data_IF_680843175931
#
_entry.id   IF_680843175931
#
_cell.length_a   1.000
_cell.length_b   1.000
_cell.length_c   1.000
_cell.angle_alpha   90.00
_cell.angle_beta   90.00
_cell.angle_gamma   90.00
#
_symmetry.space_group_name_H-M   'P 1'
#
loop_
_entity.id
_entity.type
_entity.pdbx_description
1 polymer ?
#
# COMPACT_ATOMS: atom_id res chain seq x y z
N UNK A 1 -15.82 -30.22 -29.72
CA UNK A 1 -14.36 -31.54 -29.64
C UNK A 1 -12.92 -30.54 -29.16
N UNK A 2 -12.78 -30.81 -28.18
CA UNK A 2 -11.47 -29.55 -28.00
C UNK A 2 -10.13 -29.35 -28.41
N UNK A 3 -9.43 -28.58 -28.71
CA UNK A 3 -8.22 -28.74 -30.13
C UNK A 3 -7.39 -27.67 -28.77
N UNK A 4 -6.06 -28.27 -28.63
CA UNK A 4 -5.04 -27.42 -27.74
C UNK A 4 -4.80 -26.21 -29.03
N UNK A 5 -5.21 -24.94 -28.32
CA UNK A 5 -4.94 -23.82 -28.91
C UNK A 5 -3.29 -23.28 -29.45
N UNK A 6 -2.23 -24.26 -29.13
CA UNK A 6 -0.63 -24.06 -29.26
C UNK A 6 -0.23 -24.66 -30.34
N UNK A 7 -0.87 -26.30 -30.43
CA UNK A 7 -0.72 -26.91 -31.63
C UNK A 7 -2.08 -27.02 -32.58
N UNK A 8 -3.20 -27.23 -32.26
CA UNK A 8 -4.51 -26.71 -33.55
C UNK A 8 -4.81 -29.00 -33.24
N UNK A 9 -4.05 -29.39 -32.17
CA UNK A 9 -4.49 -31.28 -32.71
C UNK A 9 -5.69 -30.92 -31.06
N UNK A 10 -6.21 -32.24 -30.97
CA UNK A 10 -7.14 -32.69 -30.49
C UNK A 10 -7.32 -34.12 -29.82
N UNK A 11 -5.62 -34.17 -29.79
CA UNK A 11 -4.95 -36.01 -29.37
C UNK A 11 -4.75 -35.83 -28.09
N UNK A 12 -4.34 -36.83 -27.49
CA UNK A 12 -3.90 -36.57 -25.90
C UNK A 12 -4.84 -35.94 -24.94
N UNK A 13 -6.23 -36.11 -25.04
CA UNK A 13 -6.89 -35.75 -24.65
C UNK A 13 -7.02 -35.97 -22.67
N UNK A 14 -6.47 -36.85 -22.42
CA UNK A 14 -6.42 -36.82 -20.72
C UNK A 14 -4.98 -36.20 -20.42
N UNK A 15 -4.25 -35.01 -21.13
CA UNK A 15 -3.67 -34.20 -20.39
C UNK A 15 -3.63 -32.98 -21.58
N UNK A 16 -4.87 -32.70 -21.89
CA UNK A 16 -5.31 -31.42 -21.94
C UNK A 16 -6.37 -30.63 -20.84
N UNK A 17 -6.26 -29.10 -20.77
CA UNK A 17 -6.28 -28.45 -19.76
C UNK A 17 -7.24 -27.85 -20.37
N UNK A 18 -8.34 -27.44 -19.68
CA UNK A 18 -9.79 -26.47 -19.64
C UNK A 18 -8.97 -24.83 -18.89
N UNK A 19 -9.08 -24.16 -19.33
CA UNK A 19 -8.90 -22.42 -18.77
C UNK A 19 -10.31 -22.46 -18.12
N UNK A 20 -10.18 -21.76 -16.48
CA UNK A 20 -11.58 -21.82 -16.40
C UNK A 20 -11.70 -20.35 -16.04
N UNK A 21 -11.28 -19.56 -16.76
CA UNK A 21 -11.27 -18.27 -17.34
C UNK A 21 -11.95 -17.95 -18.88
N UNK A 22 -11.75 -18.58 -19.71
CA UNK A 22 -11.90 -18.26 -21.18
C UNK A 22 -12.50 -20.00 -21.82
N UNK A 23 -12.34 -20.91 -20.99
CA UNK A 23 -12.68 -22.32 -21.56
C UNK A 23 -11.79 -22.51 -22.35
N UNK A 24 -11.09 -22.09 -22.91
CA UNK A 24 -10.17 -22.54 -23.97
C UNK A 24 -9.08 -23.82 -23.49
N UNK A 25 -8.75 -24.42 -24.45
CA UNK A 25 -7.94 -25.85 -24.11
C UNK A 25 -7.09 -26.07 -24.47
N UNK A 26 -5.96 -26.43 -23.48
CA UNK A 26 -4.32 -26.58 -23.91
C UNK A 26 -3.95 -27.93 -23.32
N UNK A 27 -2.86 -28.51 -23.90
CA UNK A 27 -1.93 -29.12 -23.80
C UNK A 27 -1.41 -29.08 -22.14
N UNK A 28 -0.97 -29.97 -21.30
CA UNK A 28 -0.23 -29.80 -20.66
C UNK A 28 1.19 -29.17 -20.90
N UNK A 29 1.82 -30.12 -21.91
CA UNK A 29 3.35 -30.09 -22.49
C UNK A 29 3.50 -28.74 -23.51
N UNK A 30 2.00 -28.24 -23.94
CA UNK A 30 2.73 -27.17 -25.04
C UNK A 30 2.48 -26.07 -24.08
N UNK A 31 2.75 -25.93 -23.20
CA UNK A 31 2.39 -24.56 -22.09
C UNK A 31 4.02 -24.21 -22.19
N UNK A 32 4.14 -23.30 -22.17
CA UNK A 32 5.61 -22.83 -21.39
C UNK A 32 5.73 -22.18 -19.78
N UNK A 33 6.10 -22.64 -19.11
CA UNK A 33 6.79 -24.02 -19.05
C UNK A 33 5.76 -25.22 -19.25
N UNK A 34 6.10 -25.78 -19.36
CA UNK A 34 5.36 -27.11 -19.72
C UNK A 34 5.18 -27.93 -18.65
N UNK A 35 3.92 -28.33 -18.46
CA UNK A 35 3.30 -28.97 -16.69
C UNK A 35 3.54 -30.43 -17.14
N UNK A 36 4.23 -30.82 -16.03
CA UNK A 36 4.05 -32.72 -15.92
C UNK A 36 2.76 -33.14 -15.58
N UNK A 37 2.11 -32.82 -15.00
CA UNK A 37 0.56 -33.18 -14.72
C UNK A 37 -0.67 -32.48 -14.31
N UNK A 38 -1.42 -32.35 -14.50
CA UNK A 38 -2.89 -31.72 -14.11
C UNK A 38 -2.98 -31.33 -13.06
N UNK A 39 -3.10 -29.47 -12.70
CA UNK A 39 -3.00 -28.76 -11.64
C UNK A 39 -4.40 -29.14 -10.73
N UNK A 40 -3.67 -29.71 -9.57
CA UNK A 40 -5.12 -29.28 -8.26
C UNK A 40 -6.03 -28.14 -8.19
N UNK A 41 -6.90 -27.84 -8.48
CA UNK A 41 -7.81 -26.47 -8.36
C UNK A 41 -7.97 -26.12 -9.38
N UNK A 42 -8.23 -24.57 -9.67
CA UNK A 42 -8.47 -23.62 -10.62
C UNK A 42 -7.25 -23.63 -11.18
N UNK A 43 -6.94 -23.49 -12.55
CA UNK A 43 -6.29 -23.32 -13.78
C UNK A 43 -6.74 -22.30 -14.76
N UNK A 44 -5.58 -21.23 -14.95
CA UNK A 44 -5.66 -20.09 -15.55
C UNK A 44 -4.72 -19.89 -17.05
N UNK A 45 -4.76 -19.86 -18.34
CA UNK A 45 -4.22 -19.81 -19.28
C UNK A 45 -3.38 -19.04 -19.41
N UNK A 46 -2.12 -18.73 -19.79
CA UNK A 46 -1.04 -17.60 -19.85
C UNK A 46 -1.47 -16.25 -20.60
N UNK A 47 -2.86 -16.20 -21.14
CA UNK A 47 -3.63 -15.08 -21.71
C UNK A 47 -4.60 -14.39 -20.23
N UNK A 48 -5.23 -15.38 -19.97
CA UNK A 48 -5.68 -15.02 -18.89
C UNK A 48 -5.34 -14.29 -17.57
N UNK A 49 -4.38 -15.29 -17.28
CA UNK A 49 -3.16 -14.63 -16.28
C UNK A 49 -2.76 -13.58 -16.70
N UNK A 50 -2.03 -13.07 -18.30
CA UNK A 50 -1.54 -11.52 -18.50
C UNK A 50 -2.77 -10.73 -18.48
N UNK A 51 -4.53 -10.68 -19.24
CA UNK A 51 -5.33 -10.30 -18.56
C UNK A 51 -5.45 -9.56 -17.31
N UNK A 52 -5.07 -10.64 -16.60
CA UNK A 52 -5.19 -10.29 -14.86
C UNK A 52 -4.39 -9.42 -14.42
N UNK A 53 -3.43 -9.56 -14.84
CA UNK A 53 -1.61 -9.21 -14.95
C UNK A 53 -1.49 -7.50 -14.75
N UNK A 54 -2.35 -7.19 -16.42
CA UNK A 54 -2.60 -6.39 -17.15
C UNK A 54 -3.81 -5.19 -16.44
N UNK A 55 -4.61 -5.72 -15.81
CA UNK A 55 -6.00 -5.16 -15.43
C UNK A 55 -5.17 -4.03 -14.41
N UNK A 56 -5.58 -2.99 -14.60
CA UNK A 56 -5.54 -1.70 -13.44
C UNK A 56 -5.89 -2.21 -12.47
N UNK A 57 -4.96 -2.03 -11.14
CA UNK A 57 -5.36 -2.69 -9.93
C UNK A 57 -6.25 -1.71 -9.56
N UNK A 58 -7.48 -2.66 -9.37
CA UNK A 58 -8.51 -1.78 -8.93
C UNK A 58 -8.04 -1.57 -7.59
N UNK A 59 -8.12 -0.58 -7.31
CA UNK A 59 -7.56 -0.51 -5.62
C UNK A 59 -8.14 -0.93 -4.52
N UNK A 60 -7.65 -1.84 -4.58
CA UNK A 60 -8.37 -2.85 -3.05
C UNK A 60 -8.35 -2.05 -1.68
N UNK A 61 -9.14 -1.54 -1.15
CA UNK A 61 -9.09 -0.18 -0.36
C UNK A 61 -9.44 0.87 -0.36
N UNK A 62 -8.89 1.66 0.06
CA UNK A 62 -9.03 3.21 -0.15
C UNK A 62 -8.60 4.52 -1.70
N UNK A 63 -9.23 4.87 -2.41
CA UNK A 63 -8.79 5.33 -3.57
C UNK A 63 -7.63 6.42 -3.34
N UNK A 64 -7.18 6.28 -4.25
CA UNK A 64 -5.93 7.51 -4.54
C UNK A 64 -6.35 8.56 -4.51
N UNK A 65 -5.99 9.49 -3.99
CA UNK A 65 -6.80 11.25 -4.11
C UNK A 65 -6.58 11.50 -5.28
N UNK A 66 -7.37 11.93 -6.35
CA UNK A 66 -7.25 12.54 -7.38
C UNK A 66 -6.22 14.20 -7.91
N UNK A 67 -5.68 14.12 -6.46
CA UNK A 67 -4.75 15.40 -6.44
C UNK A 67 -3.64 15.12 -5.62
N UNK A 68 -2.97 15.72 -5.96
CA UNK A 68 -1.39 16.11 -4.77
C UNK A 68 -1.31 17.32 -4.28
N UNK A 69 -0.87 17.03 -3.26
CA UNK A 69 -0.65 18.01 -2.52
C UNK A 69 0.43 18.43 -1.66
N UNK A 70 0.91 19.51 -1.58
CA UNK A 70 2.25 19.90 -0.50
C UNK A 70 1.58 20.11 1.31
N UNK A 71 2.48 19.77 1.95
CA UNK A 71 1.76 19.93 3.22
C UNK A 71 1.12 20.87 3.97
N UNK A 72 1.56 22.17 3.19
CA UNK A 72 1.09 23.17 3.53
C UNK A 72 -0.54 23.29 3.04
N UNK A 73 -0.79 22.93 1.97
CA UNK A 73 -1.98 23.30 1.08
C UNK A 73 -2.63 21.88 1.49
N UNK A 74 -2.08 21.11 2.31
CA UNK A 74 -2.83 19.89 2.61
C UNK A 74 -3.57 20.05 4.49
N UNK A 75 -2.85 20.63 4.83
CA UNK A 75 -2.88 21.64 6.11
C UNK A 75 -4.09 22.68 6.37
N UNK A 76 -4.23 23.40 5.13
CA UNK A 76 -4.92 24.63 5.10
C UNK A 76 -6.49 23.82 4.24
N UNK A 77 -6.32 22.80 3.37
CA UNK A 77 -7.49 21.90 3.36
C UNK A 77 -7.96 21.39 4.66
N UNK A 78 -7.03 20.55 5.64
CA UNK A 78 -7.89 19.92 6.53
C UNK A 78 -8.22 20.78 7.57
N UNK A 79 -7.46 22.26 7.92
CA UNK A 79 -8.11 22.63 8.52
C UNK A 79 -9.62 23.73 8.47
N UNK A 80 -9.53 23.81 7.09
CA UNK A 80 -10.84 24.48 6.24
C UNK A 80 -11.88 23.69 6.39
N UNK A 81 -11.67 21.93 6.52
CA UNK A 81 -12.81 21.03 6.35
C UNK A 81 -13.15 21.00 7.95
N UNK A 82 -12.24 20.70 9.03
CA UNK A 82 -12.56 20.56 10.05
C UNK A 82 -13.49 22.05 10.84
N UNK A 83 -13.38 23.27 10.37
CA UNK A 83 -13.43 24.26 11.01
C UNK A 83 -14.93 24.38 10.03
N UNK A 84 -15.35 24.45 9.25
CA UNK A 84 -16.53 24.03 8.31
C UNK A 84 -17.54 23.60 8.77
N UNK A 85 -16.99 21.98 9.20
CA UNK A 85 -18.00 21.00 9.49
C UNK A 85 -18.45 20.93 11.09
N UNK A 86 -17.43 21.30 12.18
CA UNK A 86 -17.89 21.79 13.58
C UNK A 86 -18.01 23.30 13.31
N UNK A 87 -18.15 24.32 12.61
CA UNK A 87 -18.22 25.57 12.88
C UNK A 87 -17.76 26.38 13.30
N UNK A 88 -16.24 26.52 14.23
CA UNK A 88 -15.67 26.71 14.91
C UNK A 88 -14.18 26.50 14.66
N UNK A 89 -13.02 27.24 15.28
CA UNK A 89 -11.69 27.21 15.38
C UNK A 89 -11.51 25.69 15.33
N UNK A 90 -10.72 25.52 14.33
CA UNK A 90 -9.95 23.88 14.28
C UNK A 90 -9.67 23.80 16.35
N UNK A 91 -8.40 24.76 16.77
CA UNK A 91 -8.24 23.94 18.34
C UNK A 91 -9.25 24.48 19.21
N UNK A 92 -10.61 24.67 18.99
CA UNK A 92 -11.56 24.76 19.80
C UNK A 92 -12.24 23.43 20.09
N UNK A 93 -11.86 22.58 18.69
CA UNK A 93 -13.08 21.41 18.44
C UNK A 93 -12.37 20.61 19.44
N UNK A 94 -13.49 19.94 20.89
CA UNK A 94 -12.96 19.25 21.88
C UNK A 94 -12.67 17.76 20.88
N UNK A 95 -11.38 16.81 21.65
CA UNK A 95 -11.56 15.66 21.25
C UNK A 95 -12.56 14.62 21.72
N UNK A 96 -13.09 14.98 22.25
CA UNK A 96 -14.23 14.10 22.63
C UNK A 96 -15.94 14.28 21.88
N UNK A 97 -15.41 15.26 21.08
CA UNK A 97 -16.32 15.78 20.35
C UNK A 97 -16.49 14.93 19.12
N UNK A 98 -14.90 15.59 18.32
CA UNK A 98 -14.44 14.44 17.02
C UNK A 98 -14.82 12.71 17.20
N UNK A 99 -14.25 12.65 18.47
CA UNK A 99 -14.17 10.61 18.49
C UNK A 99 -16.24 10.45 18.50
N UNK A 100 -17.30 11.16 19.36
CA UNK A 100 -18.55 10.68 18.82
C UNK A 100 -18.78 10.92 17.49
N UNK A 101 -18.28 11.93 17.25
CA UNK A 101 -18.79 11.76 15.21
C UNK A 101 -17.97 11.22 14.76
N UNK A 102 -17.00 11.06 14.74
CA UNK A 102 -16.49 9.97 13.50
C UNK A 102 -16.94 8.75 13.94
N UNK A 103 -17.34 7.85 15.36
CA UNK A 103 -18.13 6.75 15.35
C UNK A 103 -19.70 7.05 14.80
N UNK A 104 -20.01 8.02 15.01
CA UNK A 104 -21.54 8.59 15.02
C UNK A 104 -21.31 8.12 13.00
N UNK A 105 -20.17 8.73 12.13
CA UNK A 105 -20.23 8.65 10.65
C UNK A 105 -19.96 6.96 10.33
N UNK A 106 -19.26 6.37 10.95
CA UNK A 106 -18.90 5.19 10.73
C UNK A 106 -20.14 4.13 11.13
N UNK A 107 -20.86 4.57 11.91
CA UNK A 107 -21.89 3.67 11.65
C UNK A 107 -23.24 4.09 11.07
N UNK A 108 -23.49 4.92 10.78
CA UNK A 108 -24.13 5.64 9.66
C UNK A 108 -24.29 5.12 7.88
N UNK A 109 -25.71 5.14 7.43
CA UNK A 109 -25.57 5.12 6.03
C UNK A 109 -25.95 6.08 5.19
N UNK A 110 -26.85 7.12 5.63
CA UNK A 110 -27.35 8.04 5.02
C UNK A 110 -26.88 9.04 4.69
N UNK A 111 -25.04 9.32 5.23
CA UNK A 111 -24.80 10.20 5.54
C UNK A 111 -23.17 10.20 4.48
N UNK A 112 -22.31 10.68 3.72
CA UNK A 112 -21.42 10.87 2.85
C UNK A 112 -20.16 11.46 3.44
N UNK A 113 -19.30 11.02 4.18
CA UNK A 113 -18.45 11.80 4.53
C UNK A 113 -16.73 11.28 4.15
N UNK A 114 -16.19 12.12 3.18
CA UNK A 114 -14.97 11.91 2.90
C UNK A 114 -13.98 12.54 2.91
N UNK A 115 -12.67 12.10 3.28
CA UNK A 115 -11.82 12.72 4.07
C UNK A 115 -10.52 12.16 3.33
N UNK A 116 -9.06 12.94 3.00
CA UNK A 116 -7.72 12.56 2.44
C UNK A 116 -6.90 12.35 3.60
N UNK A 117 -6.33 10.86 3.56
CA UNK A 117 -5.27 10.70 4.08
C UNK A 117 -3.80 10.47 3.98
N UNK A 118 -2.56 11.40 3.84
CA UNK A 118 -1.54 11.26 3.64
C UNK A 118 -0.58 10.05 4.26
N UNK A 119 -0.93 8.64 4.17
CA UNK A 119 -0.41 7.60 4.19
C UNK A 119 1.02 7.19 3.58
N UNK A 120 1.76 6.34 4.41
CA UNK A 120 2.82 5.39 3.75
C UNK A 120 3.75 5.81 3.18
N UNK A 121 3.95 7.44 3.31
CA UNK A 121 5.11 7.90 2.99
C UNK A 121 6.43 7.68 3.22
N UNK A 122 7.61 7.00 2.61
CA UNK A 122 8.20 6.95 2.68
C UNK A 122 9.55 8.01 2.83
N UNK A 123 10.05 7.57 4.15
CA UNK A 123 10.99 8.37 5.00
C UNK A 123 12.35 8.85 3.88
N UNK A 124 12.55 8.02 3.20
CA UNK A 124 13.61 7.93 2.17
C UNK A 124 13.49 8.73 1.00
N UNK A 125 12.11 9.19 0.64
CA UNK A 125 11.94 10.18 -0.49
C UNK A 125 12.01 11.59 0.06
N UNK A 126 11.43 11.81 1.44
CA UNK A 126 11.12 12.70 1.31
C UNK A 126 11.91 13.45 2.87
N UNK A 127 12.52 12.56 3.29
CA UNK A 127 13.44 12.65 5.18
C UNK A 127 12.74 12.27 6.13
N UNK A 128 13.40 12.14 6.87
CA UNK A 128 12.85 11.89 8.42
C UNK A 128 12.41 12.64 9.38
N UNK A 129 11.25 12.62 10.37
CA UNK A 129 10.63 13.80 10.58
C UNK A 129 11.62 14.35 11.79
N UNK A 130 12.39 12.87 11.76
CA UNK A 130 13.94 13.06 13.15
C UNK A 130 15.02 13.32 12.28
N UNK A 131 16.26 13.78 12.95
CA UNK A 131 17.65 14.23 12.54
C UNK A 131 18.14 13.30 12.29
N UNK A 132 18.91 12.87 10.92
CA UNK A 132 19.81 12.04 10.40
C UNK A 132 20.87 12.52 10.15
N UNK A 133 22.18 11.91 10.43
CA UNK A 133 23.56 11.56 10.61
C UNK A 133 23.69 11.77 8.71
N UNK A 134 24.58 13.04 8.77
CA UNK A 134 24.39 13.54 7.28
C UNK A 134 23.51 13.87 6.44
N UNK A 135 22.12 14.32 7.23
CA UNK A 135 21.05 15.05 6.80
C UNK A 135 21.12 15.87 6.33
N UNK A 136 20.36 16.81 5.16
CA UNK A 136 20.37 18.40 4.59
C UNK A 136 19.85 19.15 5.55
N UNK A 137 19.77 19.01 6.78
CA UNK A 137 19.51 19.71 7.77
C UNK A 137 20.32 20.19 9.12
N UNK A 138 20.89 21.35 8.73
CA UNK A 138 21.74 21.89 9.67
C UNK A 138 21.43 22.00 11.46
N UNK A 139 22.00 21.50 12.49
CA UNK A 139 20.80 21.28 13.39
C UNK A 139 21.65 22.01 14.75
N UNK A 140 20.92 22.80 15.24
CA UNK A 140 21.46 23.52 16.43
C UNK A 140 22.31 22.83 17.58
N UNK A 141 23.31 23.00 18.41
CA UNK A 141 23.98 22.19 19.42
C UNK A 141 23.09 21.56 19.97
N UNK A 142 21.94 22.04 20.60
CA UNK A 142 21.03 21.35 21.15
C UNK A 142 20.14 20.50 20.80
N UNK A 143 20.06 20.41 19.21
CA UNK A 143 19.12 19.31 19.17
C UNK A 143 20.16 18.19 18.54
N UNK A 144 21.40 18.39 18.72
CA UNK A 144 22.17 17.23 18.52
C UNK A 144 21.93 15.76 19.18
N UNK A 145 21.65 15.78 20.56
CA UNK A 145 21.45 14.92 21.27
C UNK A 145 20.27 13.93 20.74
N UNK A 146 19.71 14.69 19.58
CA UNK A 146 18.43 13.77 18.80
C UNK A 146 18.98 12.68 17.99
N UNK A 147 20.08 13.06 17.57
CA UNK A 147 20.86 11.85 16.41
C UNK A 147 21.41 10.63 16.42
N UNK A 148 21.35 11.04 18.17
CA UNK A 148 21.94 9.53 19.10
C UNK A 148 21.17 8.89 19.95
N UNK A 149 19.41 9.68 19.76
CA UNK A 149 18.84 9.38 21.09
C UNK A 149 18.43 7.72 20.43
N UNK A 150 18.25 6.73 21.36
CA UNK A 150 17.39 5.31 20.86
C UNK A 150 16.12 5.56 20.22
N UNK A 151 15.67 6.59 21.10
CA UNK A 151 14.39 6.86 20.38
C UNK A 151 13.92 7.47 19.42
N UNK A 152 15.07 8.00 18.24
CA UNK A 152 15.28 8.78 17.18
C UNK A 152 14.89 6.91 16.09
N UNK A 153 13.54 6.60 15.63
CA UNK A 153 12.70 5.83 14.84
C UNK A 153 13.91 5.52 13.69
N UNK A 154 14.95 6.35 13.03
CA UNK A 154 15.79 5.99 12.35
C UNK A 154 17.30 4.95 12.52
N UNK A 155 17.58 5.30 14.10
CA UNK A 155 18.34 4.40 15.07
C UNK A 155 17.92 3.27 15.37
N UNK A 156 16.13 3.12 15.63
CA UNK A 156 15.99 1.67 16.46
C UNK A 156 16.34 0.43 15.70
N UNK A 157 16.22 0.38 14.32
CA UNK A 157 16.57 -0.88 13.42
C UNK A 157 18.06 -1.03 12.90
N UNK A 158 18.90 -0.26 13.62
CA UNK A 158 20.49 -0.46 14.01
C UNK A 158 21.13 -0.51 14.98
N UNK A 159 20.15 0.05 15.80
CA UNK A 159 20.60 -0.69 17.55
C UNK A 159 21.15 -2.14 18.13
N UNK A 160 22.19 -2.37 18.49
CA UNK A 160 22.76 -3.83 19.07
C UNK A 160 21.78 -4.73 19.43
N UNK A 161 20.48 -4.39 20.53
CA UNK A 161 19.73 -4.54 21.13
C UNK A 161 18.39 -5.13 20.17
N UNK A 162 18.02 -4.51 19.41
CA UNK A 162 17.00 -4.82 18.48
C UNK A 162 17.24 -5.79 17.11
N UNK A 163 15.74 -6.74 17.38
CA UNK A 163 15.65 -7.61 16.20
C UNK A 163 15.84 -7.44 15.18
N UNK A 164 15.12 -5.86 14.52
CA UNK A 164 15.12 -5.66 13.41
C UNK A 164 17.01 -5.26 12.54
N UNK A 165 18.08 -5.19 13.53
CA UNK A 165 19.60 -5.58 13.19
C UNK A 165 19.72 -6.14 12.60
N UNK A 166 19.05 -7.69 12.64
CA UNK A 166 19.17 -8.54 11.81
C UNK A 166 18.81 -9.18 10.49
N UNK A 167 18.20 -8.11 10.22
CA UNK A 167 17.23 -7.45 8.82
C UNK A 167 18.04 -7.14 7.91
N UNK A 168 18.90 -7.72 6.81
CA UNK A 168 19.80 -7.40 5.75
C UNK A 168 18.68 -6.10 5.26
N UNK A 169 17.61 -6.51 4.36
CA UNK A 169 17.09 -5.82 3.67
C UNK A 169 16.38 -3.99 4.33
N UNK A 170 16.85 -2.94 3.24
CA UNK A 170 15.62 -1.36 3.82
C UNK A 170 14.76 -2.02 3.35
N UNK A 171 13.62 -2.08 4.37
CA UNK A 171 12.25 -2.62 4.08
C UNK A 171 11.49 -1.27 4.96
N UNK A 172 10.92 -0.47 3.88
CA UNK A 172 10.06 0.70 4.53
C UNK A 172 8.44 -0.06 5.43
N UNK A 173 8.73 1.06 6.33
CA UNK A 173 7.55 0.67 7.69
C UNK A 173 8.34 -0.07 8.37
N UNK A 174 9.43 -0.83 8.45
CA UNK A 174 10.05 -1.68 9.50
C UNK A 174 11.66 -1.10 9.94
N UNK A 175 12.87 -0.91 8.74
CA UNK A 175 13.82 -0.42 8.69
C UNK A 175 13.75 1.04 8.42
N UNK A 176 12.98 1.45 7.81
CA UNK A 176 12.92 3.03 7.05
C UNK A 176 11.70 3.47 7.93
N UNK A 177 11.52 4.15 8.62
CA UNK A 177 10.24 5.07 9.24
C UNK A 177 9.13 5.38 7.77
N UNK A 178 7.92 5.52 8.00
CA UNK A 178 6.89 6.03 7.17
C UNK A 178 6.64 7.40 8.08
N UNK A 179 5.64 8.24 7.68
CA UNK A 179 5.50 9.54 7.58
C UNK A 179 3.97 9.48 7.41
N UNK A 180 3.14 9.88 8.14
CA UNK A 180 2.02 9.61 7.95
C UNK A 180 1.41 11.24 8.37
N UNK A 181 0.53 11.85 7.28
CA UNK A 181 -0.27 12.96 7.17
C UNK A 181 -1.45 13.23 7.28
N UNK A 182 -2.16 13.71 8.71
CA UNK A 182 -3.71 13.58 8.59
C UNK A 182 -3.91 14.25 9.62
#
# INVERSE_FOLDING_TARGET
MYVCLLCGSGNDEDRLLLCDGCDDSYHTFCLIPPLHDVPKGDWRCPQCLAQECNKPQEAFGFEQAARDYTLRTFGEMADAFKSDYFNMPVHMVPTELVEKEFWRLVSTIEEDVTVEYGADIASKDFGSGFPVRDGKIKLRPEEEEYLDSGWNLNNMPVMEQSVLAHITADICGMKLPWLYVG
#
